data_IF_894142343152
#
_entry.id   IF_894142343152
#
_cell.length_a   1.000
_cell.length_b   1.000
_cell.length_c   1.000
_cell.angle_alpha   90.00
_cell.angle_beta   90.00
_cell.angle_gamma   90.00
#
_symmetry.space_group_name_H-M   'P 1'
#
loop_
_entity.id
_entity.type
_entity.pdbx_description
1 polymer ?
#
# COMPACT_ATOMS: atom_id res chain seq x y z
N UNK A 1 -13.99 -1.32 -1.70
CA UNK A 1 -13.66 -1.43 -3.22
C UNK A 1 -14.58 -0.76 -3.59
N UNK A 2 -15.26 0.41 -2.80
CA UNK A 2 -15.85 1.87 -3.62
C UNK A 2 -14.55 2.30 -4.12
N UNK A 3 -13.98 2.85 -3.35
CA UNK A 3 -12.83 4.13 -3.38
C UNK A 3 -11.92 3.93 -4.56
N UNK A 4 -11.89 2.86 -5.44
CA UNK A 4 -10.86 2.55 -6.64
C UNK A 4 -12.14 3.12 -7.61
N UNK A 5 -12.99 2.19 -7.66
CA UNK A 5 -14.07 1.96 -8.31
C UNK A 5 -14.62 3.76 -9.06
N UNK A 6 -14.74 4.40 -8.14
CA UNK A 6 -15.04 5.67 -7.80
C UNK A 6 -14.52 6.45 -8.06
N UNK A 7 -12.84 6.60 -8.50
CA UNK A 7 -11.67 7.13 -9.25
C UNK A 7 -11.59 8.29 -8.14
N UNK A 8 -11.47 8.34 -7.31
CA UNK A 8 -11.35 8.82 -6.13
C UNK A 8 -10.30 9.69 -5.81
N UNK A 9 -9.35 8.76 -5.85
CA UNK A 9 -7.75 9.88 -6.04
C UNK A 9 -7.42 10.22 -7.36
N UNK A 10 -7.68 9.51 -8.62
CA UNK A 10 -7.53 10.52 -10.03
C UNK A 10 -7.98 11.32 -10.01
N UNK A 11 -8.99 11.96 -9.20
CA UNK A 11 -9.72 13.33 -9.24
C UNK A 11 -9.22 14.42 -8.64
N UNK A 12 -8.55 14.09 -7.49
CA UNK A 12 -7.64 14.86 -6.61
C UNK A 12 -6.16 14.61 -6.89
N UNK A 13 -5.59 13.81 -7.41
CA UNK A 13 -4.40 13.50 -7.69
C UNK A 13 -3.44 14.49 -8.29
N UNK A 14 -2.19 15.12 -7.88
CA UNK A 14 -1.54 15.93 -8.56
C UNK A 14 -0.28 15.64 -8.97
N UNK A 15 0.38 14.11 -9.18
CA UNK A 15 1.50 13.60 -9.67
C UNK A 15 1.37 13.60 -10.76
N UNK A 16 2.44 14.32 -11.71
CA UNK A 16 1.81 14.71 -13.23
C UNK A 16 2.47 13.03 -13.68
N UNK A 17 3.86 13.00 -13.53
CA UNK A 17 4.25 11.31 -14.55
C UNK A 17 3.80 9.97 -14.09
N UNK A 18 3.69 9.13 -12.54
CA UNK A 18 3.29 7.84 -12.99
C UNK A 18 3.02 7.76 -11.41
N UNK A 19 1.86 7.92 -11.06
CA UNK A 19 0.88 7.23 -9.50
C UNK A 19 0.49 6.00 -9.50
N UNK A 20 0.71 4.92 -9.06
CA UNK A 20 0.41 3.47 -8.42
C UNK A 20 -0.90 3.58 -8.02
N UNK A 21 -1.29 4.65 -7.22
CA UNK A 21 -3.12 4.67 -6.86
C UNK A 21 -4.01 4.50 -8.53
N UNK A 22 -3.58 5.91 -9.23
CA UNK A 22 -4.26 5.91 -10.30
C UNK A 22 -4.13 4.91 -11.15
N UNK A 23 -3.15 3.87 -11.39
CA UNK A 23 -2.75 2.83 -12.22
C UNK A 23 -3.93 1.32 -11.59
N UNK A 24 -3.68 1.51 -10.33
CA UNK A 24 -4.91 0.48 -9.28
C UNK A 24 -6.28 1.00 -10.25
N UNK A 25 -6.85 2.07 -9.92
CA UNK A 25 -8.33 2.43 -10.33
C UNK A 25 -8.55 2.13 -11.89
N UNK A 26 -7.53 2.80 -12.90
CA UNK A 26 -7.67 2.16 -14.16
C UNK A 26 -7.94 0.66 -14.57
N UNK A 27 -7.12 -0.06 -13.41
CA UNK A 27 -6.56 -1.22 -13.74
C UNK A 27 -7.99 -2.42 -13.04
N UNK A 28 -8.92 -1.79 -11.92
CA UNK A 28 -9.87 -1.98 -11.19
C UNK A 28 -11.57 -2.10 -12.36
N UNK A 29 -11.54 -0.57 -12.87
CA UNK A 29 -12.10 -0.15 -13.78
C UNK A 29 -12.36 -1.06 -14.95
N UNK A 30 -11.23 -1.43 -15.44
CA UNK A 30 -10.50 -2.42 -16.69
C UNK A 30 -11.60 -3.32 -16.40
N UNK A 31 -11.23 -4.29 -15.14
CA UNK A 31 -12.03 -5.29 -14.40
C UNK A 31 -13.31 -5.51 -14.54
N UNK A 32 -14.17 -4.43 -14.24
CA UNK A 32 -15.30 -4.36 -14.34
C UNK A 32 -16.29 -4.19 -15.82
N UNK A 33 -15.25 -3.79 -17.02
CA UNK A 33 -15.47 -3.79 -18.23
C UNK A 33 -15.86 -5.32 -19.12
N UNK A 34 -15.16 -6.21 -18.12
CA UNK A 34 -15.52 -8.07 -18.72
C UNK A 34 -14.37 -7.96 -19.89
N UNK A 35 -12.94 -7.19 -20.00
CA UNK A 35 -12.71 -7.28 -21.09
C UNK A 35 -11.10 -8.28 -20.92
N UNK A 36 -11.62 -9.53 -20.97
CA UNK A 36 -10.99 -10.20 -21.33
C UNK A 36 -9.59 -10.56 -19.91
N UNK A 37 -8.35 -11.15 -20.62
CA UNK A 37 -7.21 -11.47 -19.92
C UNK A 37 -6.72 -9.51 -19.98
N UNK A 38 -6.37 -9.09 -18.87
CA UNK A 38 -6.14 -8.14 -18.76
C UNK A 38 -4.47 -8.14 -18.36
N UNK A 39 -3.42 -7.41 -19.15
CA UNK A 39 -2.37 -6.78 -18.59
C UNK A 39 -1.91 -6.01 -17.62
N UNK A 40 -0.71 -6.21 -16.54
CA UNK A 40 -0.99 -5.09 -16.09
C UNK A 40 0.68 -4.48 -15.99
N UNK A 41 0.37 -3.84 -17.48
CA UNK A 41 1.60 -3.52 -18.28
C UNK A 41 2.47 -2.65 -17.95
N UNK A 42 1.49 -1.22 -17.66
CA UNK A 42 2.00 0.08 -16.86
C UNK A 42 2.43 -0.59 -15.46
N UNK A 43 1.85 -0.95 -14.13
CA UNK A 43 2.32 -1.15 -13.38
C UNK A 43 4.01 -2.20 -13.58
N UNK A 44 3.89 -2.98 -14.43
CA UNK A 44 5.21 -3.53 -15.07
C UNK A 44 6.27 -2.60 -15.57
N UNK A 45 5.98 -2.11 -16.22
CA UNK A 45 7.32 -0.95 -16.87
C UNK A 45 7.51 -0.22 -15.56
N UNK A 46 6.71 0.53 -14.40
CA UNK A 46 7.06 1.10 -13.57
C UNK A 46 7.38 0.50 -12.15
N UNK A 47 7.98 -1.22 -12.50
CA UNK A 47 7.85 -1.51 -11.50
C UNK A 47 9.05 -1.32 -10.38
N UNK A 48 10.21 -0.82 -10.62
CA UNK A 48 11.13 0.01 -10.10
C UNK A 48 10.89 1.12 -8.72
N UNK A 49 9.57 1.81 -9.59
CA UNK A 49 9.28 2.71 -8.52
C UNK A 49 7.91 1.97 -7.51
N UNK A 50 7.88 0.33 -7.67
CA UNK A 50 7.28 0.23 -6.65
C UNK A 50 8.68 -0.51 -5.52
N UNK A 51 9.34 -1.38 -6.00
CA UNK A 51 10.16 -1.67 -5.53
C UNK A 51 11.79 -1.51 -6.38
N UNK A 52 12.83 -0.71 -6.28
CA UNK A 52 13.96 -0.74 -6.91
C UNK A 52 14.57 -2.01 -7.22
N UNK A 53 14.91 -2.91 -6.18
CA UNK A 53 15.18 -4.14 -6.89
C UNK A 53 13.94 -5.07 -7.51
N UNK A 54 12.74 -4.67 -8.11
CA UNK A 54 12.19 -5.46 -8.91
C UNK A 54 12.36 -5.03 -10.25
N UNK A 55 11.91 -5.95 -10.99
CA UNK A 55 11.90 -5.81 -12.58
C UNK A 55 13.05 -6.71 -13.48
N UNK A 56 12.99 -6.29 -14.73
CA UNK A 56 14.14 -6.78 -15.33
C UNK A 56 13.45 -8.27 -16.17
N UNK A 57 12.19 -8.40 -15.64
CA UNK A 57 11.73 -9.76 -16.24
C UNK A 57 12.41 -11.37 -15.38
N UNK A 58 12.25 -11.16 -14.13
CA UNK A 58 12.39 -12.13 -13.20
C UNK A 58 11.66 -12.24 -12.58
N UNK A 59 11.47 -13.25 -11.58
CA UNK A 59 10.41 -14.10 -10.87
C UNK A 59 10.95 -13.68 -9.43
N UNK A 60 10.14 -12.56 -8.65
CA UNK A 60 10.36 -12.06 -7.64
C UNK A 60 9.84 -12.70 -6.54
N UNK A 61 9.66 -12.60 -4.90
CA UNK A 61 8.83 -12.87 -4.18
C UNK A 61 7.26 -12.17 -3.98
N UNK A 62 6.56 -12.78 -4.06
CA UNK A 62 5.57 -12.03 -3.75
C UNK A 62 5.21 -11.28 -2.82
N UNK A 63 5.52 -12.06 -1.52
CA UNK A 63 5.45 -11.30 -0.45
C UNK A 63 5.94 -9.74 -0.31
N UNK A 64 7.14 -10.14 -0.65
CA UNK A 64 8.27 -8.65 -0.98
C UNK A 64 7.61 -7.83 -2.00
N UNK A 65 6.84 -8.62 -3.31
CA UNK A 65 6.32 -7.49 -3.83
C UNK A 65 5.18 -6.91 -3.14
N UNK A 66 4.15 -7.08 -2.79
CA UNK A 66 2.86 -6.85 -1.70
C UNK A 66 3.05 -5.69 -0.29
N UNK A 67 4.48 -6.19 0.18
CA UNK A 67 4.50 -5.55 1.27
C UNK A 67 5.61 -3.70 0.47
N UNK A 68 6.17 -3.89 -0.73
CA UNK A 68 6.69 -3.09 -1.13
C UNK A 68 5.21 -1.76 -1.83
N UNK A 69 4.01 -2.84 -2.50
CA UNK A 69 3.18 -2.12 -3.08
C UNK A 69 2.05 -1.54 -1.69
N UNK A 70 2.20 -2.17 -0.74
CA UNK A 70 1.31 -1.75 -0.02
C UNK A 70 1.70 -0.35 0.84
N UNK A 71 3.36 -0.50 0.83
CA UNK A 71 3.99 0.76 1.12
C UNK A 71 4.35 2.15 0.24
N UNK A 72 4.22 1.22 -0.92
CA UNK A 72 4.13 2.98 -1.84
C UNK A 72 2.41 3.49 -1.92
N UNK A 73 1.67 2.90 -1.98
CA UNK A 73 0.41 3.29 -2.07
C UNK A 73 -0.21 4.38 -0.52
N UNK A 74 0.73 3.96 0.48
CA UNK A 74 0.66 4.65 1.80
C UNK A 74 1.67 5.83 1.52
N UNK A 75 2.18 5.92 0.78
CA UNK A 75 3.01 7.09 0.15
C UNK A 75 2.48 8.43 -0.43
N UNK A 76 1.58 7.53 -1.37
CA UNK A 76 0.84 8.12 -2.35
C UNK A 76 -0.32 8.75 -1.40
N UNK A 77 -1.15 8.28 -0.69
CA UNK A 77 -1.92 8.73 0.37
C UNK A 77 -1.72 9.92 1.24
N UNK A 78 -0.61 9.98 1.39
CA UNK A 78 0.41 11.65 2.22
C UNK A 78 1.16 12.07 1.38
N UNK A 79 1.41 11.93 0.28
CA UNK A 79 1.86 12.76 -0.79
C UNK A 79 1.45 14.33 -0.38
N UNK A 80 0.23 14.35 -0.98
CA UNK A 80 -0.65 15.75 -0.63
C UNK A 80 -0.57 16.58 1.06
N UNK A 81 -0.08 15.31 1.83
CA UNK A 81 -0.12 16.28 2.77
C UNK A 81 0.92 16.45 3.48
N UNK A 82 2.25 16.46 2.58
CA UNK A 82 3.41 16.32 3.12
C UNK A 82 4.28 15.08 3.18
N UNK A 83 4.15 14.31 2.81
CA UNK A 83 4.58 13.07 3.24
C UNK A 83 4.85 12.08 4.45
N UNK A 84 4.92 11.03 4.38
CA UNK A 84 5.00 10.28 6.09
C UNK A 84 6.05 11.15 7.27
N UNK A 85 6.98 11.61 6.44
CA UNK A 85 7.53 12.57 7.57
C UNK A 85 6.97 13.73 8.28
N UNK A 86 6.10 14.06 7.64
CA UNK A 86 5.41 15.11 7.96
C UNK A 86 3.64 15.02 9.06
N UNK A 87 3.08 14.06 8.13
CA UNK A 87 1.75 13.38 8.73
C UNK A 87 1.94 12.75 10.14
N UNK A 88 1.20 13.73 11.21
CA UNK A 88 0.98 12.86 12.66
C UNK A 88 0.52 11.22 12.19
N UNK A 89 1.34 10.74 13.26
CA UNK A 89 0.76 9.17 13.42
C UNK A 89 -0.49 9.11 13.64
N UNK A 90 -1.13 9.86 14.13
CA UNK A 90 -2.48 9.21 13.91
C UNK A 90 -3.52 9.63 12.82
N UNK A 91 -2.85 10.59 12.16
CA UNK A 91 -3.19 10.76 10.60
C UNK A 91 -2.87 9.74 9.53
N UNK A 92 -1.77 9.22 10.19
CA UNK A 92 -1.66 8.33 8.98
C UNK A 92 -2.38 7.09 9.16
N UNK A 93 -2.61 6.65 10.26
CA UNK A 93 -3.67 5.17 10.43
C UNK A 93 -5.13 5.98 9.51
N UNK A 94 -5.40 7.13 9.48
CA UNK A 94 -6.76 7.65 8.75
C UNK A 94 -6.62 7.20 6.87
N UNK A 95 -5.76 6.92 6.44
CA UNK A 95 -5.23 6.59 4.99
C UNK A 95 -6.32 5.23 4.90
N UNK A 96 -6.59 5.22 3.38
CA UNK A 96 -7.63 3.85 3.15
C UNK A 96 -6.46 2.50 3.11
N UNK A 97 -5.32 2.61 2.97
CA UNK A 97 -4.30 1.96 2.90
C UNK A 97 -3.99 1.45 4.37
N UNK A 98 -3.78 2.33 5.30
CA UNK A 98 -4.17 1.68 6.85
C UNK A 98 -5.50 1.25 7.35
N UNK A 99 -6.39 1.57 7.15
CA UNK A 99 -7.96 1.02 7.05
C UNK A 99 -8.43 -0.40 6.66
N UNK A 100 -7.34 -0.79 5.43
CA UNK A 100 -7.55 -2.02 5.16
C UNK A 100 -6.47 -3.09 5.40
N UNK A 101 -5.18 -2.70 5.07
CA UNK A 101 -3.98 -3.43 5.73
C UNK A 101 -3.69 -3.09 6.81
N UNK A 102 -3.57 -1.89 7.50
CA UNK A 102 -3.05 -1.83 8.96
C UNK A 102 -3.55 -2.47 10.07
N UNK A 103 -2.95 -2.75 11.33
CA UNK A 103 -2.93 -3.51 12.53
C UNK A 103 -2.26 -2.64 13.61
N UNK A 104 -2.43 -3.94 14.55
CA UNK A 104 -1.53 -3.42 15.87
C UNK A 104 -1.19 -4.96 16.54
N UNK A 105 -0.36 -5.00 16.57
CA UNK A 105 0.49 -6.44 17.40
C UNK A 105 0.55 -6.47 18.73
N UNK A 106 -0.15 -7.04 19.58
CA UNK A 106 -0.40 -7.36 20.63
C UNK A 106 0.70 -8.37 21.33
N UNK A 107 1.94 -8.01 21.75
CA UNK A 107 2.85 -8.88 22.18
C UNK A 107 2.68 -8.94 24.05
N UNK A 108 2.82 -10.56 24.28
CA UNK A 108 2.73 -10.86 25.71
C UNK A 108 3.76 -11.73 26.04
N UNK A 109 4.61 -11.73 27.41
CA UNK A 109 5.75 -12.76 27.82
C UNK A 109 5.65 -12.63 28.62
N UNK A 110 5.36 -13.91 29.13
CA UNK A 110 4.75 -14.55 30.45
C UNK A 110 6.56 -15.18 31.05
N UNK A 111 6.92 -14.65 32.11
CA UNK A 111 8.56 -15.27 32.60
C UNK A 111 7.86 -16.74 33.79
N UNK A 112 8.38 -17.81 32.83
CA UNK A 112 8.01 -18.89 33.55
C UNK A 112 8.32 -19.38 35.55
N UNK A 113 9.59 -18.48 35.46
CA UNK A 113 9.57 -19.01 36.71
C UNK A 113 9.09 -17.28 37.83
N UNK A 114 9.05 -16.32 37.97
CA UNK A 114 8.27 -15.63 38.57
C UNK A 114 6.67 -15.44 37.90
N UNK A 115 6.41 -15.54 37.13
CA UNK A 115 5.05 -15.42 36.34
C UNK A 115 4.44 -14.24 35.89
N UNK A 116 5.73 -13.36 35.77
CA UNK A 116 5.61 -11.87 35.77
C UNK A 116 5.25 -11.75 33.99
N UNK A 117 3.92 -11.23 33.74
CA UNK A 117 3.58 -11.17 32.68
C UNK A 117 3.95 -9.67 31.76
N UNK A 118 4.77 -9.31 30.98
CA UNK A 118 4.90 -8.09 30.00
C UNK A 118 4.27 -8.07 28.98
N UNK A 119 3.55 -7.10 28.31
CA UNK A 119 2.99 -6.95 27.30
C UNK A 119 3.00 -5.52 26.49
N UNK A 120 3.24 -5.80 25.40
CA UNK A 120 3.67 -4.60 24.23
C UNK A 120 2.49 -4.47 23.62
N UNK A 121 2.04 -3.14 22.67
CA UNK A 121 1.63 -3.17 21.52
C UNK A 121 3.01 -2.70 20.59
N UNK A 122 2.55 -2.91 19.44
CA UNK A 122 3.52 -2.73 18.54
C UNK A 122 2.61 -2.57 17.33
N UNK A 123 3.36 -1.90 16.73
CA UNK A 123 2.90 -1.27 15.08
C UNK A 123 3.65 -2.38 13.98
#
# INVERSE_FOLDING_TARGET
>A
MVYLLDRSHSRACRIRDWCLMCELEQHVAMLQEGVGSLSPSKILLNMRSVGCRMGGGNQEDAHEFLRLLVMSLQAVCLEDMGGEKKVDLGLQETTLVQQIFGGRLKSKVKCLRCHHESERLRK
#
